data_IF_802948951883
#
_entry.id   IF_802948951883
#
_cell.length_a   1.000
_cell.length_b   1.000
_cell.length_c   1.000
_cell.angle_alpha   90.00
_cell.angle_beta   90.00
_cell.angle_gamma   90.00
#
_symmetry.space_group_name_H-M   'P 1'
#
loop_
_entity.id
_entity.type
_entity.pdbx_description
1 polymer ?
#
# COMPACT_ATOMS: atom_id res chain seq x y z
N UNK A 1 19.32 10.66 70.75
CA UNK A 1 18.64 11.56 70.00
C UNK A 1 19.08 10.88 67.92
N UNK A 2 19.84 10.21 68.06
CA UNK A 2 20.33 9.54 66.62
C UNK A 2 19.50 9.32 66.07
N UNK A 3 18.36 8.16 66.42
CA UNK A 3 17.11 7.99 65.38
C UNK A 3 16.69 8.86 65.10
N UNK A 4 15.98 9.60 64.77
CA UNK A 4 15.11 10.38 64.39
C UNK A 4 15.70 10.64 63.25
N UNK A 5 17.09 11.57 63.15
CA UNK A 5 17.90 11.75 61.97
C UNK A 5 17.67 10.89 61.06
N UNK A 6 18.24 9.73 61.14
CA UNK A 6 18.05 8.87 59.96
C UNK A 6 17.30 8.33 59.52
N UNK A 7 15.78 8.24 60.14
CA UNK A 7 14.24 8.38 59.24
C UNK A 7 13.81 9.65 58.19
N UNK A 8 14.32 11.04 58.85
CA UNK A 8 14.26 11.87 58.06
C UNK A 8 15.22 11.89 56.55
N UNK A 9 16.04 11.03 56.68
CA UNK A 9 17.13 11.19 55.14
C UNK A 9 16.58 10.16 54.55
N UNK A 10 16.40 9.12 55.07
CA UNK A 10 15.13 7.83 53.95
C UNK A 10 14.27 8.21 53.35
N UNK A 11 13.16 8.97 53.92
CA UNK A 11 12.14 9.58 53.58
C UNK A 11 12.13 9.96 52.39
N UNK A 12 13.21 11.18 52.23
CA UNK A 12 13.34 11.80 51.30
C UNK A 12 14.19 11.27 49.92
N UNK A 13 15.33 10.32 50.41
CA UNK A 13 15.27 9.46 49.38
C UNK A 13 14.30 8.93 48.14
N UNK A 14 13.26 8.25 49.43
CA UNK A 14 12.22 7.76 48.84
C UNK A 14 11.15 7.95 48.21
N UNK A 15 10.86 9.58 48.42
CA UNK A 15 10.33 10.02 47.43
C UNK A 15 10.81 10.79 46.27
N UNK A 16 11.93 10.79 46.12
CA UNK A 16 12.56 10.76 44.73
C UNK A 16 12.40 10.07 43.73
N UNK A 17 12.59 8.46 44.53
CA UNK A 17 12.49 7.49 43.68
C UNK A 17 11.26 6.80 42.84
N UNK A 18 10.17 7.76 43.76
CA UNK A 18 8.90 7.20 43.59
C UNK A 18 8.45 8.46 42.20
N UNK A 19 9.34 9.72 42.14
CA UNK A 19 8.60 10.76 41.29
C UNK A 19 9.51 10.30 40.15
N UNK A 20 10.38 9.80 40.29
CA UNK A 20 11.02 9.18 38.79
C UNK A 20 10.57 8.16 38.22
N UNK A 21 9.91 6.93 39.17
CA UNK A 21 9.61 6.27 38.32
C UNK A 21 7.53 6.20 37.84
N UNK A 22 7.13 7.21 38.51
CA UNK A 22 5.36 8.04 37.73
C UNK A 22 6.01 8.85 36.72
N UNK A 23 7.16 9.52 36.64
CA UNK A 23 8.13 10.32 35.87
C UNK A 23 8.34 9.37 33.89
N UNK A 24 8.63 8.64 34.40
CA UNK A 24 8.84 7.19 33.29
C UNK A 24 8.38 6.53 32.86
N UNK A 25 7.08 6.18 33.68
CA UNK A 25 6.26 5.37 33.63
C UNK A 25 4.99 5.81 32.91
N UNK A 26 4.50 7.71 32.93
CA UNK A 26 3.51 8.25 32.49
C UNK A 26 4.55 8.79 30.95
N UNK A 27 5.48 9.04 30.76
CA UNK A 27 6.41 9.35 29.35
C UNK A 27 6.27 7.89 29.04
N UNK A 28 6.24 6.90 28.95
CA UNK A 28 6.06 5.69 28.17
C UNK A 28 4.87 5.42 28.07
N UNK A 29 3.89 5.09 28.81
CA UNK A 29 2.80 5.60 28.47
C UNK A 29 1.85 6.38 27.56
N UNK A 30 2.23 7.69 27.68
CA UNK A 30 2.27 8.60 26.51
C UNK A 30 2.73 8.26 24.96
N UNK A 31 3.99 7.95 24.97
CA UNK A 31 4.68 7.05 23.83
C UNK A 31 3.55 5.96 22.97
N UNK A 32 3.30 5.14 24.36
CA UNK A 32 2.59 3.42 23.54
C UNK A 32 1.10 4.36 23.15
N UNK A 33 0.65 4.89 23.90
CA UNK A 33 -0.97 6.11 23.17
C UNK A 33 -0.33 6.69 22.13
N UNK A 34 0.04 7.38 21.95
CA UNK A 34 0.37 7.96 20.65
C UNK A 34 1.21 6.71 19.58
N UNK A 35 1.37 5.89 19.65
CA UNK A 35 2.04 4.46 18.85
C UNK A 35 0.41 3.84 18.52
N UNK A 36 -0.37 3.74 19.34
CA UNK A 36 -1.62 3.35 19.15
C UNK A 36 -2.49 4.09 18.29
N UNK A 37 -2.50 5.20 18.42
CA UNK A 37 -3.39 6.50 17.52
C UNK A 37 -2.73 6.54 16.34
N UNK A 38 -1.38 6.03 15.80
CA UNK A 38 -0.56 6.45 14.71
C UNK A 38 -1.57 5.12 14.19
N UNK A 39 -1.03 3.91 14.69
CA UNK A 39 -1.95 2.50 13.89
C UNK A 39 -2.88 2.65 13.59
N UNK A 40 -4.08 3.26 14.77
CA UNK A 40 -5.13 3.30 13.79
C UNK A 40 -5.50 4.47 12.62
N UNK A 41 -4.48 5.13 12.26
CA UNK A 41 -4.35 6.36 11.06
C UNK A 41 -4.06 4.86 9.99
N UNK A 42 -2.93 4.71 9.99
CA UNK A 42 -2.55 3.71 9.19
C UNK A 42 -3.46 2.88 9.02
N UNK A 43 -4.26 1.95 9.70
CA UNK A 43 -4.86 1.19 9.34
C UNK A 43 -6.31 1.88 8.70
N UNK A 44 -6.32 2.54 9.04
CA UNK A 44 -7.76 3.43 8.56
C UNK A 44 -7.06 3.91 6.96
N UNK A 45 -5.65 4.38 6.75
CA UNK A 45 -5.12 4.60 5.23
C UNK A 45 -4.84 3.71 4.26
N UNK A 46 -4.89 2.42 5.18
CA UNK A 46 -4.62 0.76 4.62
C UNK A 46 -6.31 0.56 3.74
N UNK A 47 -7.46 0.49 4.83
CA UNK A 47 -8.63 0.46 4.22
C UNK A 47 -8.49 1.56 3.07
N UNK A 48 -8.69 2.76 3.37
CA UNK A 48 -9.14 3.19 2.20
C UNK A 48 -8.19 3.42 0.76
N UNK A 49 -7.00 3.05 0.95
CA UNK A 49 -5.93 2.61 -0.30
C UNK A 49 -6.91 1.23 -0.95
N UNK A 50 -7.11 0.73 0.20
CA UNK A 50 -7.73 -1.01 -0.44
C UNK A 50 -8.80 -0.73 -1.36
N UNK A 51 -10.10 0.23 -1.15
CA UNK A 51 -11.15 0.83 -1.56
C UNK A 51 -10.60 1.26 -3.06
N UNK A 52 -10.08 2.18 -3.18
CA UNK A 52 -9.30 3.05 -4.37
C UNK A 52 -8.59 2.37 -5.01
N UNK A 53 -7.91 1.45 -4.82
CA UNK A 53 -6.85 0.32 -5.48
C UNK A 53 -8.40 -0.27 -6.28
N UNK A 54 -9.08 -0.87 -5.71
CA UNK A 54 -9.76 -2.22 -5.99
C UNK A 54 -11.02 -1.04 -7.31
N UNK A 55 -11.23 -0.12 -6.78
CA UNK A 55 -12.32 0.56 -7.60
C UNK A 55 -11.29 1.45 -9.15
N UNK A 56 -9.83 1.45 -8.99
CA UNK A 56 -9.11 2.02 -10.37
C UNK A 56 -8.81 0.92 -10.84
N UNK A 57 -8.32 -0.39 -10.36
CA UNK A 57 -8.12 -1.46 -10.78
C UNK A 57 -9.49 -2.06 -11.74
N UNK A 58 -10.66 -2.11 -11.47
CA UNK A 58 -11.51 -2.56 -11.60
C UNK A 58 -12.06 -1.44 -13.41
N UNK A 59 -11.36 -0.09 -13.46
CA UNK A 59 -11.42 1.15 -14.40
C UNK A 59 -10.76 0.73 -15.42
N UNK A 60 -9.14 0.10 -14.72
CA UNK A 60 -8.21 -0.33 -15.56
C UNK A 60 -8.54 -1.56 -16.33
N UNK A 61 -9.69 -2.47 -15.76
CA UNK A 61 -10.05 -3.72 -16.51
C UNK A 61 -10.38 -3.49 -17.82
N UNK A 62 -11.17 -2.29 -17.83
CA UNK A 62 -12.00 -1.80 -18.63
C UNK A 62 -11.93 -0.91 -19.58
N UNK A 63 -10.58 0.33 -19.51
CA UNK A 63 -9.26 0.67 -20.15
C UNK A 63 -7.97 0.16 -20.95
N UNK A 64 -8.20 -1.06 -20.78
CA UNK A 64 -6.69 -1.49 -21.19
C UNK A 64 -5.67 -1.61 -20.57
N UNK A 65 -5.79 -0.92 -19.39
CA UNK A 65 -4.66 -0.45 -18.28
C UNK A 65 -4.28 0.63 -18.40
N UNK A 66 -4.56 1.59 -18.95
CA UNK A 66 -4.31 2.81 -19.21
C UNK A 66 -3.77 3.65 -17.74
N UNK A 67 -2.72 3.67 -17.70
CA UNK A 67 -1.88 4.60 -16.62
C UNK A 67 -2.44 5.92 -16.27
N UNK A 68 -2.70 6.63 -17.60
CA UNK A 68 -3.14 8.48 -17.26
C UNK A 68 -4.10 7.92 -16.59
N UNK A 69 -5.25 7.33 -16.91
CA UNK A 69 -6.96 6.99 -16.50
C UNK A 69 -7.02 6.57 -15.21
N UNK A 70 -5.74 5.95 -14.91
CA UNK A 70 -5.92 4.47 -13.58
C UNK A 70 -5.31 5.82 -12.55
N UNK A 71 -4.26 6.52 -12.87
CA UNK A 71 -3.85 7.45 -11.48
C UNK A 71 -4.67 8.42 -11.77
N UNK A 72 -5.41 9.31 -12.25
CA UNK A 72 -6.16 10.28 -12.43
C UNK A 72 -7.58 9.73 -11.58
N UNK A 73 -8.05 8.57 -11.62
CA UNK A 73 -8.94 7.92 -11.50
C UNK A 73 -8.81 7.88 -9.59
N UNK A 74 -7.49 7.59 -9.36
CA UNK A 74 -6.93 7.19 -7.81
C UNK A 74 -6.96 8.33 -7.37
N UNK A 75 -6.41 9.21 -7.82
CA UNK A 75 -5.77 10.97 -7.34
C UNK A 75 -7.53 11.42 -7.17
N UNK A 76 -8.10 11.40 -8.04
CA UNK A 76 -9.75 11.75 -7.25
C UNK A 76 -10.78 11.16 -6.53
N UNK A 77 -10.19 9.90 -5.91
CA UNK A 77 -10.55 8.83 -5.41
C UNK A 77 -9.88 9.49 -3.57
N UNK A 78 -8.68 9.89 -3.49
CA UNK A 78 -7.67 10.10 -2.94
C UNK A 78 -8.09 11.50 -2.26
N UNK A 79 -7.86 12.08 -3.16
CA UNK A 79 -8.37 13.58 -2.69
C UNK A 79 -9.50 14.42 -1.85
N UNK A 80 -10.59 13.18 -1.81
CA UNK A 80 -11.72 13.33 -0.85
C UNK A 80 -11.10 13.64 0.71
N UNK A 81 -9.87 13.02 0.69
CA UNK A 81 -9.07 13.27 1.77
C UNK A 81 -8.09 14.61 1.86
N UNK A 82 -8.17 15.13 2.21
CA UNK A 82 -7.07 15.98 2.54
C UNK A 82 -5.76 15.76 3.21
N UNK A 83 -5.54 14.87 3.92
CA UNK A 83 -4.20 13.64 4.53
C UNK A 83 -3.27 13.23 3.06
N UNK A 84 -4.26 13.15 1.70
CA UNK A 84 -3.95 12.40 0.83
C UNK A 84 -3.32 13.13 -0.36
N UNK A 85 -3.56 14.38 -0.14
CA UNK A 85 -3.12 15.59 -0.91
C UNK A 85 -1.36 15.45 -1.07
N UNK A 86 -1.15 15.13 -2.76
CA UNK A 86 0.33 14.37 -3.35
C UNK A 86 0.94 13.62 -3.22
N UNK A 87 0.11 12.55 -2.69
CA UNK A 87 0.70 10.92 -2.61
C UNK A 87 0.56 10.52 -3.52
N UNK A 88 2.09 10.06 -3.67
CA UNK A 88 2.39 9.21 -5.05
C UNK A 88 2.05 7.48 -5.08
N UNK A 89 1.71 7.31 -6.30
CA UNK A 89 0.74 6.02 -6.52
C UNK A 89 1.64 5.46 -7.48
N UNK A 90 2.35 4.25 -7.65
CA UNK A 90 2.99 3.27 -8.84
C UNK A 90 1.43 2.29 -8.88
N UNK A 91 1.37 2.11 -9.72
CA UNK A 91 0.57 0.79 -10.30
C UNK A 91 1.23 -0.24 -11.15
N UNK A 92 1.41 -1.14 -10.99
CA UNK A 92 2.09 -2.08 -11.40
C UNK A 92 1.18 -3.55 -11.44
N UNK A 93 1.17 -3.83 -13.01
CA UNK A 93 0.68 -5.06 -13.63
C UNK A 93 1.84 -6.55 -13.33
N UNK A 94 0.65 -7.19 -12.18
CA UNK A 94 1.55 -8.18 -11.58
C UNK A 94 1.53 -9.44 -12.79
N UNK A 95 0.30 -9.70 -13.07
CA UNK A 95 -0.50 -10.51 -14.35
C UNK A 95 -1.55 -9.80 -15.16
N UNK A 96 -1.93 -10.24 -16.26
CA UNK A 96 -0.79 -11.41 -16.79
C UNK A 96 0.12 -10.80 -17.41
N UNK A 97 1.68 -11.28 -16.72
CA UNK A 97 2.82 -10.72 -17.57
C UNK A 97 3.26 -10.48 -19.14
N UNK A 98 4.03 -9.96 -19.36
CA UNK A 98 4.20 -9.87 -21.41
C UNK A 98 4.74 -11.08 -21.40
N UNK A 99 5.20 -11.87 -21.33
CA UNK A 99 5.32 -13.71 -21.17
C UNK A 99 4.51 -13.99 -21.67
N UNK A 100 3.75 -14.04 -20.44
CA UNK A 100 2.21 -14.64 -20.20
C UNK A 100 1.43 -14.39 -21.40
N UNK A 101 1.74 -12.94 -21.37
CA UNK A 101 0.77 -12.79 -23.16
C UNK A 101 1.42 -12.85 -24.66
N UNK A 102 2.59 -13.59 -24.72
CA UNK A 102 3.14 -14.00 -25.84
C UNK A 102 2.46 -15.36 -26.42
N UNK A 103 1.40 -16.34 -25.38
CA UNK A 103 0.66 -16.89 -26.19
C UNK A 103 -0.57 -16.48 -27.11
N UNK A 104 -0.92 -15.18 -27.40
CA UNK A 104 -1.67 -14.65 -27.54
C UNK A 104 -1.20 -13.68 -28.93
N UNK A 105 -0.90 -14.14 -29.76
CA UNK A 105 -0.60 -12.92 -30.93
C UNK A 105 -1.65 -12.16 -31.36
N UNK A 106 -1.40 -10.70 -31.43
CA UNK A 106 -2.35 -10.03 -32.03
C UNK A 106 -2.44 -9.99 -33.35
N UNK A 107 -3.64 -9.49 -34.28
CA UNK A 107 -3.68 -9.83 -36.08
C UNK A 107 -4.32 -7.83 -36.04
N UNK A 108 -3.50 -7.46 -35.24
CA UNK A 108 -3.87 -5.70 -35.39
C UNK A 108 -1.85 -5.72 -35.85
N UNK A 109 -1.70 -4.05 -36.62
CA UNK A 109 -0.38 -4.02 -37.28
C UNK A 109 -0.27 -3.22 -35.87
N UNK A 110 -0.95 -2.76 -34.98
CA UNK A 110 0.18 -2.19 -33.66
C UNK A 110 0.36 -2.32 -32.70
N UNK A 111 -0.44 -3.77 -32.30
CA UNK A 111 0.28 -4.57 -31.56
C UNK A 111 0.74 -5.91 -31.72
N UNK A 112 1.73 -6.33 -30.32
CA UNK A 112 2.21 -7.26 -30.64
C UNK A 112 1.79 -8.66 -30.41
N UNK A 113 0.85 -8.30 -29.20
CA UNK A 113 0.26 -9.14 -28.21
C UNK A 113 -1.04 -8.95 -27.34
N UNK A 114 -2.45 -9.60 -27.59
CA UNK A 114 -3.62 -9.34 -27.57
C UNK A 114 -4.16 -10.61 -26.82
N UNK A 115 -4.70 -10.34 -25.81
CA UNK A 115 -5.57 -11.53 -25.13
C UNK A 115 -7.15 -10.58 -24.98
N UNK A 116 -7.92 -10.95 -25.79
CA UNK A 116 -9.08 -10.36 -26.24
C UNK A 116 -9.91 -11.13 -25.06
N UNK A 117 -11.13 -10.74 -24.36
CA UNK A 117 -11.62 -11.13 -23.68
C UNK A 117 -13.69 -11.28 -24.34
N UNK A 118 -13.55 -10.77 -25.18
CA UNK A 118 -14.99 -10.74 -25.87
C UNK A 118 -15.32 -12.39 -26.31
N UNK A 119 -16.54 -12.48 -25.99
CA UNK A 119 -16.97 -14.00 -26.72
C UNK A 119 -16.42 -15.53 -26.04
N UNK A 120 -15.94 -15.30 -25.01
CA UNK A 120 -14.96 -16.26 -24.19
C UNK A 120 -15.32 -17.84 -24.21
N UNK A 121 -16.85 -18.62 -24.24
CA UNK A 121 -17.30 -19.09 -24.51
C UNK A 121 -16.87 -19.95 -26.22
N UNK A 122 -17.13 -19.01 -26.52
CA UNK A 122 -17.12 -19.27 -28.28
C UNK A 122 -15.55 -19.48 -28.42
N UNK A 123 -14.44 -18.61 -27.68
CA UNK A 123 -12.91 -18.67 -27.75
C UNK A 123 -12.66 -20.44 -27.36
N UNK A 124 -13.23 -20.60 -26.02
CA UNK A 124 -12.73 -21.50 -25.51
C UNK A 124 -13.47 -22.81 -25.98
N UNK A 125 -14.36 -22.56 -26.84
CA UNK A 125 -14.89 -24.30 -27.21
C UNK A 125 -13.89 -24.71 -28.49
N UNK A 126 -13.01 -24.14 -28.67
CA UNK A 126 -12.11 -24.73 -29.98
C UNK A 126 -10.30 -25.17 -28.92
N UNK A 127 -10.37 -25.16 -27.94
CA UNK A 127 -9.53 -25.02 -27.30
C UNK A 127 -9.48 -25.96 -25.98
N UNK A 128 -8.26 -26.71 -26.23
CA UNK A 128 -7.94 -27.84 -25.19
C UNK A 128 -8.20 -27.69 -24.00
N UNK A 129 -8.81 -28.58 -22.92
CA UNK A 129 -9.12 -27.92 -21.55
C UNK A 129 -7.82 -27.41 -20.99
N UNK A 130 -7.04 -28.01 -20.98
CA UNK A 130 -5.91 -27.31 -20.28
C UNK A 130 -5.44 -25.05 -20.77
N UNK A 131 -5.85 -25.59 -22.12
CA UNK A 131 -5.90 -23.99 -22.85
C UNK A 131 -7.01 -23.07 -22.13
N UNK A 132 -8.06 -23.41 -22.01
CA UNK A 132 -9.44 -23.10 -21.49
C UNK A 132 -8.97 -22.67 -19.90
N UNK A 133 -8.02 -23.93 -19.11
CA UNK A 133 -7.98 -23.17 -17.82
C UNK A 133 -7.20 -21.84 -17.97
N UNK A 134 -6.07 -21.79 -19.00
CA UNK A 134 -4.76 -21.43 -18.61
C UNK A 134 -5.57 -20.14 -19.19
N UNK A 135 -6.42 -19.91 -20.19
CA UNK A 135 -6.91 -18.70 -20.92
C UNK A 135 -7.95 -17.95 -19.64
N UNK A 136 -8.54 -18.78 -18.64
CA UNK A 136 -9.08 -18.28 -17.60
C UNK A 136 -8.13 -17.72 -16.41
N UNK A 137 -7.39 -18.27 -16.51
CA UNK A 137 -6.45 -17.56 -15.10
C UNK A 137 -6.03 -16.75 -15.77
N UNK A 138 -5.41 -16.15 -17.25
CA UNK A 138 -4.84 -15.10 -17.45
C UNK A 138 -5.69 -13.54 -17.96
N UNK A 139 -7.05 -14.09 -18.08
CA UNK A 139 -8.11 -12.91 -18.10
C UNK A 139 -8.33 -12.43 -16.22
N UNK A 140 -7.65 -12.95 -15.33
CA UNK A 140 -7.86 -12.33 -14.40
C UNK A 140 -6.40 -11.38 -14.01
N UNK A 141 -6.85 -10.20 -14.16
CA UNK A 141 -6.04 -9.20 -13.81
C UNK A 141 -5.49 -8.97 -12.54
N UNK A 142 -4.28 -9.28 -12.07
CA UNK A 142 -3.62 -9.20 -11.03
C UNK A 142 -2.70 -7.51 -10.87
N UNK A 143 -3.13 -6.54 -10.07
CA UNK A 143 -2.52 -5.20 -10.21
C UNK A 143 -1.79 -5.16 -8.54
N UNK A 144 -0.59 -4.66 -8.71
CA UNK A 144 0.47 -4.06 -6.87
C UNK A 144 -0.53 -2.73 -7.28
N UNK A 145 -1.05 -1.79 -6.39
CA UNK A 145 -0.91 -1.11 -6.02
C UNK A 145 -0.30 -0.33 -4.83
N UNK A 146 0.43 0.71 -5.41
CA UNK A 146 1.30 1.02 -3.97
C UNK A 146 0.94 2.49 -3.79
N UNK A 147 1.17 2.68 -2.33
CA UNK A 147 -0.21 4.43 -2.24
C UNK A 147 1.70 4.83 -0.92
N UNK A 148 1.68 6.12 -1.12
CA UNK A 148 3.06 6.42 0.53
C UNK A 148 2.18 7.73 0.72
N UNK A 149 2.00 6.81 1.56
CA UNK A 149 0.99 7.81 3.26
C UNK A 149 1.71 8.47 4.28
N UNK A 150 1.39 9.48 4.44
CA UNK A 150 2.25 10.23 5.43
C UNK A 150 2.37 10.09 6.58
N UNK A 151 3.39 9.92 7.39
CA UNK A 151 3.28 9.72 8.65
C UNK A 151 2.81 11.12 9.89
N UNK A 152 1.97 11.05 10.41
CA UNK A 152 1.86 12.39 11.11
C UNK A 152 2.70 12.57 12.51
N UNK A 153 2.72 10.88 13.05
CA UNK A 153 3.85 11.00 14.36
C UNK A 153 5.17 10.85 13.82
N UNK A 154 6.06 12.28 14.40
CA UNK A 154 7.24 11.85 14.26
C UNK A 154 8.17 10.64 14.73
N UNK A 155 7.94 10.31 15.73
CA UNK A 155 8.30 9.35 16.74
C UNK A 155 8.20 8.01 16.18
N UNK A 156 6.59 7.76 16.19
CA UNK A 156 6.16 6.37 14.83
C UNK A 156 6.87 6.04 13.80
N UNK A 157 7.68 6.98 12.64
CA UNK A 157 8.23 7.22 12.07
C UNK A 157 9.80 6.96 12.27
N UNK A 158 10.15 7.01 13.14
CA UNK A 158 11.62 6.25 13.26
C UNK A 158 11.59 4.84 13.55
N UNK A 159 10.65 4.26 14.66
CA UNK A 159 10.26 3.50 14.65
C UNK A 159 9.81 2.22 13.64
N UNK A 160 9.43 2.50 12.81
CA UNK A 160 8.69 2.15 11.38
C UNK A 160 9.66 2.33 10.32
N UNK A 161 10.65 3.23 10.63
CA UNK A 161 11.30 3.13 9.49
C UNK A 161 12.81 2.18 10.05
N UNK A 162 13.26 2.19 11.18
CA UNK A 162 13.91 0.98 11.92
C UNK A 162 13.36 -0.37 12.32
N UNK A 163 12.45 -0.70 11.77
CA UNK A 163 11.42 -2.11 11.92
C UNK A 163 11.68 -2.20 10.29
N UNK A 164 11.41 -1.64 9.77
CA UNK A 164 11.34 -1.85 7.99
C UNK A 164 12.24 -1.15 7.05
N UNK A 165 13.34 -1.01 7.80
CA UNK A 165 14.57 -0.55 6.79
C UNK A 165 15.19 -1.45 5.47
N UNK A 166 14.49 -2.63 5.29
CA UNK A 166 14.75 -3.66 4.34
C UNK A 166 13.93 -3.48 3.12
N UNK A 167 12.40 -2.50 3.65
CA UNK A 167 11.53 -2.33 2.47
C UNK A 167 11.36 -1.07 1.85
N UNK A 168 12.32 -0.08 2.34
CA UNK A 168 12.84 0.97 1.71
C UNK A 168 13.22 1.05 0.06
N UNK A 169 12.66 0.09 -0.61
CA UNK A 169 13.24 0.07 -1.99
C UNK A 169 12.75 0.75 -2.74
N UNK A 170 11.53 0.98 -2.76
CA UNK A 170 10.76 2.08 -3.22
C UNK A 170 10.79 3.28 -3.42
N UNK A 171 11.85 3.33 -4.42
CA UNK A 171 12.10 4.62 -4.95
C UNK A 171 11.32 5.66 -5.53
N UNK A 172 10.24 5.40 -5.47
CA UNK A 172 8.71 6.46 -5.83
C UNK A 172 8.34 6.92 -4.45
N UNK A 173 8.12 6.16 -2.71
CA UNK A 173 8.18 6.65 -1.76
C UNK A 173 8.95 7.46 -1.24
N UNK A 174 10.29 7.27 -1.42
CA UNK A 174 11.70 7.98 -1.03
C UNK A 174 11.88 9.14 -1.89
N UNK A 175 11.60 9.46 -2.75
CA UNK A 175 11.22 10.66 -3.79
C UNK A 175 10.18 11.44 -3.16
N UNK A 176 9.36 11.03 -2.29
CA UNK A 176 8.32 12.40 -1.85
C UNK A 176 9.06 12.57 -0.39
N UNK A 177 9.65 11.36 0.56
CA UNK A 177 10.05 11.41 1.56
C UNK A 177 11.44 12.72 1.02
N UNK A 178 12.22 13.32 0.25
CA UNK A 178 13.07 14.49 0.16
C UNK A 178 12.04 15.73 0.18
N UNK A 179 10.37 15.80 0.44
CA UNK A 179 9.55 16.90 0.00
C UNK A 179 9.44 17.38 1.64
N UNK A 180 10.33 16.44 3.21
CA UNK A 180 10.52 16.86 4.54
C UNK A 180 9.01 16.13 4.66
N UNK A 181 8.20 14.94 4.01
CA UNK A 181 7.04 14.12 4.44
C UNK A 181 7.49 12.83 4.77
N UNK A 182 7.55 12.15 5.66
CA UNK A 182 8.04 10.79 5.50
C UNK A 182 6.37 10.04 5.45
N UNK A 183 7.24 9.06 4.81
CA UNK A 183 6.00 8.22 4.21
C UNK A 183 5.94 6.83 4.23
N UNK A 184 5.20 6.11 4.17
CA UNK A 184 4.84 4.73 4.25
C UNK A 184 4.10 4.05 3.48
N UNK A 185 4.62 3.72 3.05
CA UNK A 185 4.68 2.48 1.60
C UNK A 185 3.03 1.10 2.36
N UNK A 186 2.01 1.58 1.36
CA UNK A 186 0.81 0.52 1.31
C UNK A 186 0.47 0.29 0.36
N UNK A 187 0.87 -1.26 -0.34
CA UNK A 187 0.52 -2.25 -0.57
C UNK A 187 -0.34 -2.67 -1.16
N UNK A 188 -1.02 -2.66 -2.33
CA UNK A 188 -2.36 -3.65 -1.80
C UNK A 188 -2.44 -4.59 -3.56
N UNK A 189 -2.35 -5.87 -3.53
CA UNK A 189 -2.58 -6.71 -4.77
C UNK A 189 -4.06 -6.65 -4.85
N UNK A 190 -4.60 -6.14 -6.10
CA UNK A 190 -5.91 -6.39 -6.36
C UNK A 190 -6.25 -7.48 -7.97
N UNK A 191 -7.07 -8.21 -7.39
CA UNK A 191 -7.55 -9.30 -8.36
C UNK A 191 -9.00 -8.78 -9.38
N UNK A 192 -9.09 -8.71 -10.46
CA UNK A 192 -10.14 -8.17 -10.94
C UNK A 192 -9.88 -8.96 -12.37
N UNK A 193 -11.41 -9.75 -12.98
CA UNK A 193 -11.98 -10.46 -14.32
C UNK A 193 -11.65 -9.08 -15.24
N UNK A 194 -10.57 -9.42 -16.41
CA UNK A 194 -10.93 -7.74 -17.52
C UNK A 194 -12.22 -8.30 -18.43
N UNK A 195 -12.64 -6.73 -18.10
CA UNK A 195 -13.46 -6.37 -18.68
C UNK A 195 -13.49 -5.82 -20.54
N UNK A 196 -12.20 -5.85 -21.29
CA UNK A 196 -11.68 -5.19 -22.03
C UNK A 196 -10.49 -6.00 -22.74
N UNK A 197 -9.96 -5.90 -23.80
CA UNK A 197 -9.18 -6.72 -24.18
C UNK A 197 -7.68 -6.08 -23.53
N UNK A 198 -6.25 -6.57 -23.40
CA UNK A 198 -5.60 -6.01 -22.72
C UNK A 198 -4.49 -6.42 -24.07
N UNK A 199 -3.85 -5.84 -24.30
CA UNK A 199 -2.66 -5.22 -25.68
C UNK A 199 -1.20 -4.90 -24.67
N UNK A 200 -0.48 -5.00 -25.50
CA UNK A 200 1.22 -4.78 -25.92
C UNK A 200 1.30 -4.16 -26.96
N UNK A 201 1.46 -2.86 -27.08
CA UNK A 201 2.40 -2.59 -28.32
C UNK A 201 3.58 -3.23 -28.79
N UNK A 202 3.70 -3.12 -30.01
CA UNK A 202 5.05 -3.22 -30.66
C UNK A 202 6.34 -2.48 -29.66
#
# INVERSE_FOLDING_TARGET
>A
MNLSMNLSMNLNKQRGQSMLEAAVTLGAATIILLLAIQFIWVFYASQFVQYAALETVRVASKTSMDNLTMQANFNYLMNKDPQWRFSYVTMTRLRPTNKELEAYPSNDLDYKHELLVDYAEIRMAGMKPEQQEQYLKDRILLVEVTACYPLKVIIANRILNAAYSSYSKNAACLAQDHLGAVTWPIRRQIRVPLHSPLRVKK
#
